data_IF_875199994494
#
_entry.id   IF_875199994494
#
_cell.length_a   1.000
_cell.length_b   1.000
_cell.length_c   1.000
_cell.angle_alpha   90.00
_cell.angle_beta   90.00
_cell.angle_gamma   90.00
#
_symmetry.space_group_name_H-M   'P 1'
#
loop_
_entity.id
_entity.type
_entity.pdbx_description
1 polymer ?
#
# COMPACT_ATOMS: atom_id res chain seq x y z
N UNK A 1 8.16 18.30 -12.71
CA UNK A 1 9.52 18.08 -13.72
C UNK A 1 9.78 16.59 -14.13
N UNK A 2 10.83 16.76 -14.84
CA UNK A 2 10.88 15.10 -15.72
C UNK A 2 11.90 14.39 -14.76
N UNK A 3 11.55 13.65 -13.54
CA UNK A 3 11.93 12.98 -13.24
C UNK A 3 12.75 11.57 -13.86
N UNK A 4 13.91 12.06 -14.48
CA UNK A 4 14.91 10.64 -14.97
C UNK A 4 15.66 10.09 -13.86
N UNK A 5 14.96 10.05 -13.18
CA UNK A 5 15.20 8.84 -12.03
C UNK A 5 14.89 8.01 -11.22
N UNK A 6 15.36 7.03 -11.30
CA UNK A 6 14.31 6.17 -9.91
C UNK A 6 14.27 6.75 -8.75
N UNK A 7 12.74 6.35 -8.61
CA UNK A 7 12.24 7.11 -7.44
C UNK A 7 11.72 5.78 -6.14
N UNK A 8 12.86 5.93 -5.02
CA UNK A 8 12.55 4.60 -3.84
C UNK A 8 11.93 5.60 -2.68
N UNK A 9 11.00 5.44 -2.17
CA UNK A 9 9.85 5.93 -1.22
C UNK A 9 9.79 4.65 0.15
N UNK A 10 10.24 5.30 1.33
CA UNK A 10 9.98 4.06 2.79
C UNK A 10 8.88 5.14 3.64
N UNK A 11 8.15 4.26 3.79
CA UNK A 11 7.31 4.88 4.88
C UNK A 11 6.65 3.71 5.97
N UNK A 12 7.42 4.67 7.23
CA UNK A 12 7.32 3.52 8.19
C UNK A 12 6.21 4.32 9.41
N UNK A 13 5.35 3.33 9.89
CA UNK A 13 4.31 3.61 10.78
C UNK A 13 4.17 2.70 12.21
N UNK A 14 3.92 3.06 13.35
CA UNK A 14 3.66 2.64 14.45
C UNK A 14 2.20 3.51 14.98
N UNK A 15 1.33 2.35 15.20
CA UNK A 15 -0.15 2.71 15.27
C UNK A 15 -0.29 2.33 16.64
N UNK A 16 -1.10 2.35 17.35
CA UNK A 16 -2.15 1.90 18.34
C UNK A 16 -3.30 2.06 17.83
N UNK A 17 -3.57 0.82 17.99
CA UNK A 17 -5.44 0.38 17.70
C UNK A 17 -6.09 0.49 18.69
N UNK A 18 -6.89 1.23 19.18
CA UNK A 18 -8.37 0.79 20.24
C UNK A 18 -9.20 0.04 19.02
N UNK A 19 -9.61 -1.29 20.21
CA UNK A 19 -10.67 -1.93 19.34
C UNK A 19 -11.41 -2.29 20.23
N UNK A 20 -12.86 -2.36 19.71
CA UNK A 20 -13.97 -2.46 20.99
C UNK A 20 -13.78 -4.13 21.66
N UNK A 21 -14.47 -4.35 22.70
CA UNK A 21 -14.60 -5.47 22.80
C UNK A 21 -15.69 -6.19 22.16
N UNK A 22 -16.54 -5.41 21.65
CA UNK A 22 -17.93 -5.42 20.79
C UNK A 22 -17.42 -6.24 19.68
N UNK A 23 -16.07 -5.79 19.04
CA UNK A 23 -15.63 -6.79 17.69
C UNK A 23 -14.80 -8.01 18.09
N UNK A 24 -14.83 -8.12 19.48
CA UNK A 24 -13.88 -9.16 19.60
C UNK A 24 -12.23 -8.44 19.91
N UNK A 25 -11.85 -7.70 19.61
CA UNK A 25 -10.58 -7.16 19.13
C UNK A 25 -10.14 -6.31 20.95
N UNK A 26 -8.60 -7.30 21.09
CA UNK A 26 -7.95 -6.24 21.61
C UNK A 26 -6.72 -5.40 21.46
N UNK A 27 -6.71 -4.21 22.25
CA UNK A 27 -5.53 -3.15 21.96
C UNK A 27 -4.84 -3.68 22.06
N UNK A 28 -3.83 -2.91 20.74
CA UNK A 28 -2.76 -3.14 20.38
C UNK A 28 -1.75 -2.68 19.09
N UNK A 29 -0.58 -2.32 19.13
CA UNK A 29 0.02 -2.02 18.83
C UNK A 29 0.66 -2.17 17.17
N UNK A 30 0.67 -1.78 16.13
CA UNK A 30 1.08 -2.30 15.01
C UNK A 30 1.91 -1.77 14.46
N UNK A 31 3.09 -2.18 13.37
CA UNK A 31 4.11 -1.90 13.14
C UNK A 31 3.90 -2.23 11.80
N UNK A 32 3.71 -0.82 11.20
CA UNK A 32 3.55 -0.69 9.49
C UNK A 32 4.96 -0.40 8.79
N UNK A 33 5.65 -1.08 7.93
CA UNK A 33 6.74 -0.56 6.81
C UNK A 33 6.06 -0.80 5.39
N UNK A 34 6.32 0.13 4.22
CA UNK A 34 5.87 0.18 2.87
C UNK A 34 7.13 0.90 2.59
N UNK A 35 7.17 0.25 0.99
CA UNK A 35 8.50 0.35 0.25
C UNK A 35 7.79 0.11 -0.95
N UNK A 36 7.81 1.62 -1.42
CA UNK A 36 7.31 1.71 -3.19
C UNK A 36 8.53 1.68 -3.71
N UNK A 37 8.49 1.42 -4.84
CA UNK A 37 9.05 1.27 -6.10
C UNK A 37 8.59 2.08 -7.54
N UNK A 38 9.43 2.93 -8.10
CA UNK A 38 8.68 3.69 -9.21
C UNK A 38 9.90 3.92 -10.27
N UNK A 39 10.07 3.13 -11.18
CA UNK A 39 11.25 3.04 -12.44
C UNK A 39 11.14 4.30 -13.24
N UNK A 40 12.12 4.54 -13.36
CA UNK A 40 11.89 5.73 -14.73
C UNK A 40 11.30 5.72 -15.77
N UNK A 41 10.62 4.72 -16.34
CA UNK A 41 9.83 4.10 -17.01
C UNK A 41 8.68 5.12 -17.14
N UNK A 42 8.05 5.52 -18.48
CA UNK A 42 6.79 6.12 -18.84
C UNK A 42 5.88 5.48 -19.78
N UNK A 43 5.25 4.73 -20.11
CA UNK A 43 4.51 4.27 -20.56
C UNK A 43 3.56 4.83 -21.99
N UNK A 44 3.78 5.94 -21.86
CA UNK A 44 2.85 6.95 -23.19
C UNK A 44 3.07 8.56 -22.58
N UNK A 45 2.61 9.05 -24.20
CA UNK A 45 2.55 10.60 -24.13
C UNK A 45 1.90 11.57 -22.67
N UNK A 46 1.09 10.52 -22.15
CA UNK A 46 0.27 10.87 -20.74
C UNK A 46 1.15 10.88 -19.45
N UNK A 47 2.60 10.51 -19.86
CA UNK A 47 3.48 10.51 -18.52
C UNK A 47 3.24 9.67 -17.57
N UNK A 48 2.30 8.01 -17.87
CA UNK A 48 1.96 7.19 -16.99
C UNK A 48 3.49 6.60 -16.40
N UNK A 49 3.35 6.13 -14.82
CA UNK A 49 4.04 5.62 -14.48
C UNK A 49 3.96 4.48 -13.45
N UNK A 50 4.49 3.05 -14.09
CA UNK A 50 4.60 1.86 -13.60
C UNK A 50 4.55 2.18 -11.77
N UNK A 51 3.96 1.27 -10.74
CA UNK A 51 4.65 1.53 -9.58
C UNK A 51 4.45 -0.01 -8.74
N UNK A 52 5.62 0.07 -8.33
CA UNK A 52 5.48 -1.49 -7.30
C UNK A 52 5.76 -1.25 -5.69
N UNK A 53 4.82 -1.77 -4.97
CA UNK A 53 4.60 -1.30 -3.18
C UNK A 53 4.58 -2.57 -2.63
N UNK A 54 5.26 -2.86 -1.66
CA UNK A 54 5.48 -3.85 -0.82
C UNK A 54 5.57 -3.15 1.15
N UNK A 55 4.24 -3.90 1.27
CA UNK A 55 4.15 -3.51 2.47
C UNK A 55 3.15 -4.71 3.68
N UNK A 56 4.42 -4.59 4.68
CA UNK A 56 4.58 -5.89 5.84
C UNK A 56 3.81 -4.84 6.75
N UNK A 57 3.24 -5.94 7.65
CA UNK A 57 2.25 -5.46 9.00
C UNK A 57 2.86 -6.42 10.27
N UNK A 58 3.47 -5.72 11.14
CA UNK A 58 3.89 -6.81 12.32
C UNK A 58 2.93 -5.70 13.79
N UNK A 59 1.85 -6.91 14.09
CA UNK A 59 2.09 -7.05 15.49
C UNK A 59 2.31 -7.22 16.85
N UNK A 60 2.54 -6.56 18.05
CA UNK A 60 3.28 -6.76 19.00
C UNK A 60 2.61 -8.36 19.84
N UNK A 61 1.34 -8.63 19.72
CA UNK A 61 1.09 -10.23 20.27
C UNK A 61 1.21 -11.39 19.27
N UNK A 62 1.21 -10.92 17.72
CA UNK A 62 0.70 -12.29 16.95
C UNK A 62 2.13 -12.29 15.86
N UNK A 63 3.25 -11.23 15.79
CA UNK A 63 4.12 -11.25 15.39
C UNK A 63 3.89 -10.75 13.80
N UNK A 64 4.29 -11.17 12.91
CA UNK A 64 4.29 -10.80 11.23
C UNK A 64 2.47 -11.47 10.46
N UNK A 65 1.54 -10.38 11.24
CA UNK A 65 0.30 -10.51 10.62
C UNK A 65 -0.27 -10.28 9.20
N UNK A 66 0.50 -9.57 8.41
CA UNK A 66 -0.12 -9.44 7.24
C UNK A 66 0.63 -8.60 5.85
N UNK A 67 0.58 -9.45 4.87
CA UNK A 67 1.78 -8.96 4.29
C UNK A 67 0.91 -7.90 2.71
N UNK A 68 1.24 -7.11 1.74
CA UNK A 68 0.44 -6.60 1.17
C UNK A 68 1.63 -6.08 -0.23
N UNK A 69 1.74 -6.60 -1.78
CA UNK A 69 2.12 -6.31 -2.64
C UNK A 69 1.32 -5.85 -3.45
N UNK A 70 1.64 -4.46 -3.98
CA UNK A 70 1.03 -3.51 -4.99
C UNK A 70 1.61 -3.23 -6.34
N UNK A 71 0.95 -3.42 -7.08
CA UNK A 71 1.52 -3.18 -8.53
C UNK A 71 0.51 -2.52 -9.46
N UNK A 72 1.10 -1.01 -10.06
CA UNK A 72 0.18 -0.46 -10.39
C UNK A 72 0.32 0.62 -11.53
N UNK A 73 -0.38 1.67 -12.28
CA UNK A 73 0.04 2.92 -13.21
C UNK A 73 -0.43 3.88 -12.11
N UNK A 74 0.32 5.03 -11.98
CA UNK A 74 0.13 6.29 -12.01
C UNK A 74 -0.20 7.25 -13.01
N UNK A 75 -1.16 7.85 -13.19
CA UNK A 75 -1.75 8.32 -14.48
C UNK A 75 -2.02 9.89 -14.13
N UNK A 76 -0.80 10.72 -14.43
CA UNK A 76 -1.23 12.42 -14.21
C UNK A 76 -1.73 12.66 -14.91
N UNK A 77 -3.64 12.88 -14.83
CA UNK A 77 -4.74 13.69 -15.46
C UNK A 77 -4.12 15.20 -15.77
N UNK A 78 -4.09 16.14 -14.38
CA UNK A 78 -3.65 17.46 -14.48
C UNK A 78 -2.56 17.27 -13.62
N UNK A 79 -2.31 18.76 -14.25
CA UNK A 79 -0.84 19.16 -13.01
C UNK A 79 -1.42 19.26 -11.37
N UNK A 80 -2.68 18.86 -10.86
CA UNK A 80 -3.18 18.88 -10.10
C UNK A 80 -3.98 17.47 -9.17
N UNK A 81 -4.14 16.62 -10.00
CA UNK A 81 -4.79 15.16 -9.89
C UNK A 81 -3.91 14.51 -10.89
N UNK A 82 -4.40 12.85 -10.07
CA UNK A 82 -3.44 12.00 -9.98
C UNK A 82 -4.31 10.63 -9.92
N UNK A 83 -4.54 10.27 -11.15
CA UNK A 83 -5.41 8.45 -10.55
C UNK A 83 -4.24 7.34 -10.48
N UNK A 84 -4.33 6.81 -9.59
CA UNK A 84 -4.01 5.16 -9.21
C UNK A 84 -4.71 4.37 -9.95
N UNK A 85 -4.45 3.61 -10.77
CA UNK A 85 -4.78 2.19 -10.97
C UNK A 85 -4.08 0.82 -10.74
N UNK A 86 -4.73 0.23 -9.76
CA UNK A 86 -3.57 -0.80 -9.30
C UNK A 86 -3.81 -2.23 -8.54
N UNK A 87 -3.36 -3.54 -8.92
CA UNK A 87 -3.55 -4.82 -8.36
C UNK A 87 -2.95 -4.87 -7.20
N UNK A 88 -3.61 -5.29 -5.77
CA UNK A 88 -2.98 -5.40 -4.54
C UNK A 88 -3.41 -7.14 -4.46
N UNK A 89 -2.54 -7.50 -3.93
CA UNK A 89 -2.32 -8.67 -3.32
C UNK A 89 -2.02 -8.51 -1.98
N UNK A 90 -3.04 -8.98 -1.17
CA UNK A 90 -3.24 -9.74 0.12
C UNK A 90 -3.05 -10.65 0.98
N UNK A 91 -1.99 -10.59 1.58
CA UNK A 91 -2.36 -12.08 2.56
C UNK A 91 -2.06 -11.56 3.79
N UNK A 92 -2.88 -11.97 4.74
CA UNK A 92 -2.95 -12.12 6.33
C UNK A 92 -3.51 -13.22 6.99
N UNK A 93 -3.33 -13.38 8.49
CA UNK A 93 -3.96 -14.24 8.99
C UNK A 93 -5.31 -13.76 9.80
N UNK A 94 -5.72 -15.06 9.60
CA UNK A 94 -7.61 -15.59 10.37
C UNK A 94 -7.39 -15.53 11.60
N UNK A 95 -7.90 -15.72 12.76
CA UNK A 95 -8.54 -15.94 13.72
C UNK A 95 -7.68 -17.12 14.63
N UNK A 96 -7.67 -17.83 13.49
CA UNK A 96 -6.77 -19.54 13.69
C UNK A 96 -5.73 -19.40 13.20
N UNK A 97 -5.14 -18.22 12.95
CA UNK A 97 -3.41 -17.72 12.77
C UNK A 97 -3.44 -18.61 11.24
N UNK A 98 -4.65 -18.86 10.53
CA UNK A 98 -3.91 -19.63 9.28
C UNK A 98 -3.88 -18.41 8.44
N UNK A 99 -3.11 -18.66 7.44
CA UNK A 99 -2.82 -17.54 5.64
C UNK A 99 -4.22 -17.40 4.58
N UNK A 100 -4.39 -16.41 4.90
CA UNK A 100 -5.75 -16.24 3.86
C UNK A 100 -5.43 -14.88 2.85
N UNK A 101 -5.87 -15.27 1.93
CA UNK A 101 -5.23 -14.28 0.19
C UNK A 101 -6.27 -13.77 -0.02
N UNK A 102 -6.40 -12.15 -0.19
CA UNK A 102 -7.46 -11.36 -0.88
C UNK A 102 -6.48 -10.38 -2.54
N UNK A 103 -7.47 -10.84 -3.53
CA UNK A 103 -6.73 -10.40 -4.35
C UNK A 103 -7.98 -9.14 -4.62
N UNK A 104 -7.15 -7.60 -4.44
CA UNK A 104 -8.30 -6.22 -4.88
C UNK A 104 -7.64 -5.53 -5.86
N UNK A 105 -9.17 -5.18 -6.98
CA UNK A 105 -8.75 -4.16 -7.55
C UNK A 105 -8.49 -2.96 -7.06
N UNK A 106 -7.78 -1.72 -6.93
CA UNK A 106 -7.73 -0.57 -6.57
C UNK A 106 -7.68 0.17 -7.17
N UNK A 107 -8.79 1.23 -7.31
CA UNK A 107 -8.51 2.70 -8.13
C UNK A 107 -8.76 3.87 -7.18
N UNK A 108 -7.51 4.70 -7.24
CA UNK A 108 -7.81 5.83 -6.11
C UNK A 108 -7.50 6.81 -7.15
N UNK A 109 -8.49 8.12 -6.60
CA UNK A 109 -8.26 9.53 -7.39
C UNK A 109 -7.96 10.26 -6.40
N UNK A 110 -6.57 10.91 -6.07
CA UNK A 110 -5.83 11.86 -5.70
C UNK A 110 -6.19 13.26 -6.09
N UNK A 111 -6.38 14.32 -5.53
CA UNK A 111 -6.64 15.86 -6.00
C UNK A 111 -5.30 16.62 -4.63
N UNK A 112 -4.65 17.48 -5.27
CA UNK A 112 -3.65 18.44 -4.85
C UNK A 112 -3.87 19.76 -4.81
N UNK A 113 -4.76 20.60 -3.94
CA UNK A 113 -4.58 22.11 -3.81
C UNK A 113 -3.60 22.54 -3.48
#
# INVERSE_FOLDING_TARGET
>A
GSARGLYLGNRNRIEYRILSEALGGNNRWVYRNRTEYIPPIRLSWKNIAPFFAYELFWQETRGLDQHRLQAGLKIPYHKRTQLALSYLFRTFKNSQKAWIHHNILWINFSLHF
#
